data_IF_052734461139
#
_entry.id   IF_052734461139
#
_cell.length_a   1.000
_cell.length_b   1.000
_cell.length_c   1.000
_cell.angle_alpha   90.00
_cell.angle_beta   90.00
_cell.angle_gamma   90.00
#
_symmetry.space_group_name_H-M   'P 1'
#
loop_
_entity.id
_entity.type
_entity.pdbx_description
1 polymer ?
#
# COMPACT_ATOMS: atom_id res chain seq x y z
N UNK A 1 0.54 -6.74 -9.68
CA UNK A 1 1.33 -7.91 -9.55
C UNK A 1 1.21 -8.56 -8.17
N UNK A 2 1.49 -7.71 -7.00
CA UNK A 2 2.27 -7.89 -5.79
C UNK A 2 0.60 -7.94 -4.68
N UNK A 3 -0.24 -8.10 -5.11
CA UNK A 3 -1.55 -8.22 -4.34
C UNK A 3 -2.65 -8.89 -5.22
N UNK A 4 -2.33 -9.97 -6.52
CA UNK A 4 -3.30 -11.02 -6.51
C UNK A 4 -2.81 -12.35 -5.31
N UNK A 5 -1.91 -12.28 -4.46
CA UNK A 5 -1.91 -13.63 -4.01
C UNK A 5 -2.41 -13.07 -2.40
N UNK A 6 -3.04 -14.02 -1.63
CA UNK A 6 -3.75 -14.03 -0.34
C UNK A 6 -2.57 -13.91 1.02
N UNK A 7 -1.37 -14.58 0.34
CA UNK A 7 -0.62 -14.64 1.71
C UNK A 7 0.86 -14.03 1.61
N UNK A 8 0.62 -12.51 0.82
CA UNK A 8 1.35 -11.74 0.78
C UNK A 8 0.79 -10.53 0.51
N UNK A 9 1.22 -9.12 0.74
CA UNK A 9 0.66 -8.01 0.98
C UNK A 9 2.60 -7.08 0.79
N UNK A 10 2.55 -5.63 -0.07
CA UNK A 10 3.55 -4.79 0.02
C UNK A 10 2.51 -3.55 0.76
N UNK A 11 3.04 -3.07 1.72
CA UNK A 11 2.57 -1.67 2.33
C UNK A 11 3.49 -0.80 2.30
N UNK A 12 3.12 0.21 1.79
CA UNK A 12 4.32 1.51 1.88
C UNK A 12 4.51 2.43 3.58
N UNK A 13 4.77 2.45 4.05
CA UNK A 13 5.37 3.02 5.11
C UNK A 13 5.96 4.59 5.19
N UNK A 14 4.52 5.45 5.21
CA UNK A 14 5.29 7.05 4.30
C UNK A 14 5.71 7.84 5.84
N UNK A 15 6.76 7.12 6.68
CA UNK A 15 6.77 8.21 8.29
C UNK A 15 8.34 8.66 7.59
N UNK A 16 8.56 8.59 6.42
CA UNK A 16 9.74 9.56 6.13
C UNK A 16 9.14 10.80 5.11
N UNK A 17 7.71 11.04 4.74
CA UNK A 17 7.40 11.88 3.70
C UNK A 17 7.61 13.36 4.29
N UNK A 18 7.35 13.61 5.55
CA UNK A 18 6.73 15.08 6.11
C UNK A 18 7.83 14.81 7.40
N UNK A 19 8.75 14.22 7.18
CA UNK A 19 9.92 13.87 8.26
C UNK A 19 10.32 15.14 8.32
N UNK A 20 11.22 15.79 9.83
CA UNK A 20 12.09 16.68 9.80
C UNK A 20 12.98 16.18 10.70
N UNK A 21 14.06 17.06 10.45
CA UNK A 21 15.34 16.89 11.57
C UNK A 21 15.05 17.52 12.53
N UNK A 22 15.45 16.60 13.38
CA UNK A 22 14.83 16.90 15.31
C UNK A 22 16.31 18.08 15.34
N UNK A 23 16.06 18.78 15.97
CA UNK A 23 16.79 20.34 16.59
C UNK A 23 17.52 19.47 18.20
N UNK A 24 18.45 20.43 18.44
CA UNK A 24 18.95 20.29 19.48
C UNK A 24 18.69 21.47 20.32
N UNK A 25 19.05 22.02 21.56
CA UNK A 25 18.80 22.53 22.67
C UNK A 25 19.57 24.37 22.08
N UNK A 26 20.13 24.36 20.89
CA UNK A 26 21.15 25.22 20.32
C UNK A 26 20.62 25.43 19.05
N UNK A 27 19.72 24.76 18.77
CA UNK A 27 18.31 24.85 17.39
C UNK A 27 19.16 24.51 16.10
N UNK A 28 20.09 23.61 16.20
CA UNK A 28 20.87 23.05 15.28
C UNK A 28 20.43 21.82 15.18
N UNK A 29 20.51 20.59 14.05
CA UNK A 29 19.97 19.38 13.55
C UNK A 29 20.88 18.45 15.33
N UNK A 30 20.11 17.83 15.94
CA UNK A 30 20.49 17.07 16.93
C UNK A 30 21.44 15.46 16.01
N UNK A 31 23.10 15.76 16.45
CA UNK A 31 23.27 15.07 15.62
C UNK A 31 23.88 13.64 16.36
N UNK A 32 23.18 13.66 17.95
CA UNK A 32 22.58 12.78 18.44
C UNK A 32 21.96 11.21 17.51
N UNK A 33 21.23 11.23 16.83
CA UNK A 33 20.09 10.90 16.04
C UNK A 33 21.21 10.13 14.71
N UNK A 34 22.26 10.93 14.75
CA UNK A 34 23.45 10.21 13.77
C UNK A 34 24.69 9.40 13.97
N UNK A 35 25.38 8.65 13.16
CA UNK A 35 26.19 7.75 13.45
C UNK A 35 27.60 8.68 13.58
N UNK A 36 28.56 8.30 13.78
CA UNK A 36 30.01 8.77 13.46
C UNK A 36 30.20 9.53 12.48
N UNK A 37 29.81 8.86 11.07
CA UNK A 37 29.91 9.50 9.99
C UNK A 37 28.93 10.41 9.64
N UNK A 38 27.90 10.88 10.40
CA UNK A 38 27.69 11.90 10.32
C UNK A 38 25.74 11.90 8.96
N UNK A 39 25.94 10.40 8.75
CA UNK A 39 25.15 10.08 7.44
C UNK A 39 24.46 8.67 8.16
N UNK A 40 24.78 7.79 8.27
CA UNK A 40 23.98 6.48 8.95
C UNK A 40 23.41 7.09 10.82
N UNK A 41 22.05 6.44 10.35
CA UNK A 41 21.42 6.86 11.60
C UNK A 41 21.85 6.18 13.01
N UNK A 42 22.49 6.48 14.11
CA UNK A 42 22.98 5.72 15.30
C UNK A 42 21.76 5.09 15.96
N UNK A 43 22.25 3.95 16.61
CA UNK A 43 21.33 3.38 17.55
C UNK A 43 19.97 4.31 17.63
N UNK A 44 20.12 5.31 18.61
CA UNK A 44 19.24 6.64 18.53
C UNK A 44 18.36 6.48 17.27
N UNK A 45 18.86 6.90 16.62
CA UNK A 45 17.87 7.12 14.92
C UNK A 45 17.10 6.07 14.54
N UNK A 46 17.82 4.75 15.06
CA UNK A 46 17.44 3.56 14.14
C UNK A 46 16.02 3.30 14.98
N UNK A 47 16.24 3.64 16.96
CA UNK A 47 15.46 3.13 17.26
C UNK A 47 13.64 4.01 17.36
N UNK A 48 13.79 5.07 17.20
CA UNK A 48 12.64 6.24 16.77
C UNK A 48 12.43 5.73 15.56
N UNK A 49 12.69 5.56 14.27
CA UNK A 49 12.57 4.69 12.92
C UNK A 49 11.76 3.14 13.11
N UNK A 50 12.12 2.35 13.83
CA UNK A 50 11.82 1.31 14.24
C UNK A 50 10.51 1.58 15.11
N UNK A 51 10.09 2.44 15.59
CA UNK A 51 8.79 3.00 16.44
C UNK A 51 7.84 3.28 15.33
N UNK A 52 8.44 4.15 14.05
CA UNK A 52 7.53 4.79 13.62
C UNK A 52 7.01 3.49 12.59
N UNK A 53 7.83 2.59 12.71
CA UNK A 53 7.37 1.83 11.26
C UNK A 53 6.67 0.96 11.95
N UNK A 54 6.97 0.29 13.70
CA UNK A 54 5.71 -0.16 14.28
C UNK A 54 4.09 0.45 14.30
N UNK A 55 4.28 1.77 14.58
CA UNK A 55 2.68 2.29 14.73
C UNK A 55 2.37 2.56 13.48
N UNK A 56 3.20 2.35 11.83
CA UNK A 56 2.26 2.58 10.51
C UNK A 56 2.14 1.52 10.42
N UNK A 57 2.19 0.21 11.04
CA UNK A 57 1.38 -1.06 10.68
C UNK A 57 0.57 -1.42 11.35
N UNK A 58 0.20 -0.29 12.55
CA UNK A 58 -1.03 -0.39 13.35
C UNK A 58 -1.78 0.39 13.03
N UNK A 59 -2.06 1.14 11.93
CA UNK A 59 -2.73 2.03 11.18
C UNK A 59 -2.91 1.87 9.77
N UNK A 60 -4.11 2.21 9.70
CA UNK A 60 -4.50 1.38 8.41
C UNK A 60 -4.30 2.19 7.18
N UNK A 61 -4.27 1.80 6.16
CA UNK A 61 -3.19 2.01 4.48
C UNK A 61 -4.41 3.54 4.18
N UNK A 62 -4.32 4.88 3.65
CA UNK A 62 -4.78 5.62 3.86
C UNK A 62 -4.30 6.85 4.53
N UNK A 63 -4.25 6.06 5.96
CA UNK A 63 -4.20 6.89 7.40
C UNK A 63 -3.27 6.45 8.05
N UNK A 64 -2.02 6.32 7.22
CA UNK A 64 -0.57 5.97 7.87
C UNK A 64 -0.06 7.33 8.31
N UNK A 65 0.42 7.39 9.25
CA UNK A 65 1.42 8.69 9.66
C UNK A 65 3.00 9.26 8.71
N UNK A 66 2.54 10.19 8.14
CA UNK A 66 3.80 10.36 7.38
C UNK A 66 5.27 11.30 7.91
N UNK A 67 4.99 11.46 9.06
CA UNK A 67 6.39 11.79 9.53
C UNK A 67 6.79 11.24 10.73
N UNK A 68 8.22 11.17 11.27
CA UNK A 68 8.49 10.39 12.76
C UNK A 68 8.66 11.88 14.19
N UNK A 69 8.17 11.01 14.80
CA UNK A 69 8.34 11.75 16.15
C UNK A 69 9.51 11.81 17.22
N UNK A 70 10.71 12.51 16.35
CA UNK A 70 11.60 12.11 17.36
C UNK A 70 11.73 12.27 19.25
N UNK A 71 11.02 12.51 19.86
CA UNK A 71 10.30 12.61 21.46
C UNK A 71 10.96 11.47 21.70
N UNK A 72 11.88 11.39 22.72
CA UNK A 72 12.54 10.18 23.12
C UNK A 72 11.60 9.93 24.33
N UNK A 73 10.13 9.63 23.98
CA UNK A 73 9.00 8.43 24.94
C UNK A 73 8.59 7.73 24.13
N UNK A 74 8.82 6.67 25.26
CA UNK A 74 8.37 5.17 24.67
C UNK A 74 6.76 5.12 24.62
N UNK A 75 5.92 5.65 25.19
CA UNK A 75 4.78 5.36 25.48
C UNK A 75 3.79 5.76 24.21
N UNK A 76 4.49 6.35 23.14
CA UNK A 76 4.00 6.81 22.01
C UNK A 76 3.77 5.19 21.23
N UNK A 77 4.07 4.55 21.54
CA UNK A 77 3.99 2.87 20.90
C UNK A 77 2.74 3.05 20.76
N UNK A 78 2.22 2.41 19.65
CA UNK A 78 1.02 1.74 19.77
C UNK A 78 0.83 0.01 20.03
N UNK A 79 -0.41 -0.41 20.93
CA UNK A 79 -0.58 -1.17 20.81
C UNK A 79 -1.65 -2.55 20.19
N UNK A 80 -1.80 -2.96 19.22
CA UNK A 80 -2.78 -3.80 19.20
C UNK A 80 -4.33 -3.80 20.05
N UNK A 81 -5.33 -3.74 19.69
CA UNK A 81 -6.30 -3.73 20.11
C UNK A 81 -6.98 -5.30 19.79
N UNK A 82 -8.63 -5.43 20.81
CA UNK A 82 -9.00 -6.41 20.09
C UNK A 82 -10.12 -6.77 19.15
N UNK A 83 -10.27 -5.03 19.05
CA UNK A 83 -10.91 -4.73 17.45
C UNK A 83 -10.10 -5.02 16.24
N UNK A 84 -9.10 -4.45 16.79
CA UNK A 84 -8.01 -4.00 15.61
C UNK A 84 -6.20 -5.22 15.64
N UNK A 85 -6.54 -6.51 15.46
CA UNK A 85 -5.54 -7.52 16.07
C UNK A 85 -4.13 -7.72 15.17
N UNK A 86 -4.92 -7.21 14.18
CA UNK A 86 -3.68 -7.54 13.00
C UNK A 86 -2.77 -6.27 12.47
N UNK A 87 -2.24 -6.55 11.28
CA UNK A 87 -1.35 -5.27 10.71
C UNK A 87 -2.18 -4.95 9.94
N UNK A 88 -2.07 -3.70 9.33
CA UNK A 88 -3.16 -2.96 8.31
C UNK A 88 -2.14 -3.50 6.76
N UNK A 89 -2.95 -4.22 6.39
CA UNK A 89 -2.77 -4.27 4.33
C UNK A 89 -3.70 -3.37 3.58
N UNK A 90 -3.43 -2.82 2.47
CA UNK A 90 -4.76 -2.73 1.82
C UNK A 90 -6.17 -3.16 1.81
N UNK A 91 -5.87 -4.61 1.84
CA UNK A 91 -7.16 -5.53 2.30
C UNK A 91 -8.19 -5.42 3.29
N UNK A 92 -7.32 -5.06 4.26
CA UNK A 92 -8.26 -4.78 5.23
C UNK A 92 -8.23 -3.43 6.43
N UNK A 93 -7.86 -2.66 5.38
CA UNK A 93 -8.10 -1.31 5.71
C UNK A 93 -9.34 -0.30 4.81
N UNK A 94 -9.81 -1.43 4.25
CA UNK A 94 -11.00 -0.59 3.34
C UNK A 94 -11.14 -0.07 2.30
N UNK A 95 -9.21 -0.13 1.73
CA UNK A 95 -9.01 0.30 0.84
C UNK A 95 -9.17 -0.48 -0.77
N UNK A 96 -10.03 -1.34 -0.95
CA UNK A 96 -9.37 -2.49 -1.74
C UNK A 96 -11.03 -2.61 -2.45
N UNK A 97 -12.08 -2.37 -1.86
CA UNK A 97 -13.52 -2.17 -2.96
C UNK A 97 -13.02 -1.76 -4.47
N UNK A 98 -12.90 -0.62 -3.79
CA UNK A 98 -13.03 0.39 -5.12
C UNK A 98 -12.28 -0.12 -6.68
N UNK A 99 -10.87 -0.54 -5.99
CA UNK A 99 -9.98 -0.86 -7.19
C UNK A 99 -10.08 -2.19 -7.63
N UNK A 100 -10.67 -3.09 -7.05
CA UNK A 100 -10.76 -4.75 -7.36
C UNK A 100 -12.07 -4.71 -8.74
N UNK A 101 -12.85 -3.77 -8.54
CA UNK A 101 -13.86 -3.54 -9.53
C UNK A 101 -13.40 -2.99 -10.73
N UNK A 102 -12.97 -2.51 -11.06
CA UNK A 102 -12.07 -1.36 -12.21
C UNK A 102 -11.79 -2.91 -12.98
N UNK A 103 -10.61 -3.71 -12.32
CA UNK A 103 -9.69 -4.70 -13.41
C UNK A 103 -11.18 -6.09 -13.94
N UNK A 104 -11.99 -6.10 -13.49
CA UNK A 104 -13.18 -7.13 -13.57
C UNK A 104 -14.05 -6.38 -14.72
N UNK A 105 -13.83 -5.06 -15.27
CA UNK A 105 -14.82 -5.07 -16.72
C UNK A 105 -13.42 -4.87 -17.46
N UNK A 106 -12.36 -6.48 -17.92
CA UNK A 106 -12.34 -6.83 -19.25
C UNK A 106 -13.59 -7.37 -19.61
N UNK A 107 -14.15 -6.29 -20.92
CA UNK A 107 -14.90 -7.43 -21.26
C UNK A 107 -14.92 -8.96 -21.99
N UNK A 108 -15.54 -9.45 -21.29
CA UNK A 108 -15.65 -11.07 -21.65
C UNK A 108 -16.72 -10.83 -22.94
N UNK A 109 -15.94 -10.67 -24.14
CA UNK A 109 -17.01 -10.78 -25.24
C UNK A 109 -17.57 -12.72 -24.84
N UNK A 110 -18.51 -12.98 -24.75
CA UNK A 110 -19.09 -14.02 -24.77
C UNK A 110 -18.82 -14.85 -25.34
N UNK A 111 -18.13 -16.34 -25.55
CA UNK A 111 -17.64 -17.46 -26.52
C UNK A 111 -18.73 -17.77 -27.60
N UNK A 112 -19.86 -17.75 -27.28
CA UNK A 112 -21.25 -17.59 -28.00
C UNK A 112 -22.04 -16.66 -29.05
N UNK A 113 -21.02 -15.03 -28.31
CA UNK A 113 -21.18 -14.25 -29.35
C UNK A 113 -20.33 -14.50 -30.66
N UNK A 114 -19.30 -15.14 -30.86
CA UNK A 114 -18.18 -15.40 -31.48
C UNK A 114 -19.11 -16.59 -32.21
N UNK A 115 -19.63 -17.56 -31.99
CA UNK A 115 -20.41 -18.72 -32.35
C UNK A 115 -21.41 -18.01 -33.03
N UNK A 116 -22.25 -17.14 -32.82
CA UNK A 116 -23.09 -16.94 -33.56
C UNK A 116 -23.45 -15.66 -34.86
N UNK A 117 -21.74 -14.72 -34.29
CA UNK A 117 -21.33 -14.21 -35.37
C UNK A 117 -21.06 -14.50 -36.49
N UNK A 118 -20.04 -16.00 -36.28
CA UNK A 118 -19.44 -17.18 -37.64
C UNK A 118 -20.73 -18.02 -38.62
N UNK A 119 -21.56 -18.15 -37.72
CA UNK A 119 -23.05 -18.89 -37.79
C UNK A 119 -23.58 -18.06 -38.94
N UNK A 120 -23.82 -16.61 -38.42
CA UNK A 120 -24.55 -15.58 -39.43
C UNK A 120 -23.64 -14.84 -40.87
N UNK A 121 -22.30 -15.04 -40.56
CA UNK A 121 -22.05 -14.79 -41.41
C UNK A 121 -22.20 -15.94 -42.96
N UNK A 122 -22.05 -16.98 -42.05
CA UNK A 122 -21.98 -18.62 -42.78
C UNK A 122 -23.19 -18.22 -43.59
N UNK A 123 -24.44 -18.05 -43.11
CA UNK A 123 -25.58 -18.20 -43.66
C UNK A 123 -26.20 -17.28 -44.73
N UNK A 124 -25.23 -15.76 -44.28
CA UNK A 124 -25.60 -15.12 -45.45
C UNK A 124 -24.46 -15.00 -46.25
N UNK A 125 -23.67 -15.13 -46.30
CA UNK A 125 -22.96 -15.62 -47.38
C UNK A 125 -23.28 -16.89 -48.46
N UNK A 126 -23.75 -17.58 -47.91
CA UNK A 126 -24.95 -18.70 -48.27
C UNK A 126 -25.77 -18.42 -49.37
N UNK A 127 -26.59 -17.32 -48.74
CA UNK A 127 -27.26 -16.42 -49.45
C UNK A 127 -27.51 -15.43 -50.13
N UNK A 128 -26.55 -15.02 -50.61
CA UNK A 128 -26.04 -14.12 -51.72
C UNK A 128 -25.17 -15.19 -52.27
N UNK A 129 -24.38 -16.11 -52.33
CA UNK A 129 -24.28 -16.66 -53.48
C UNK A 129 -24.77 -17.80 -54.22
N UNK A 130 -25.78 -18.04 -53.88
CA UNK A 130 -26.79 -18.79 -54.48
C UNK A 130 -28.31 -17.91 -55.56
N UNK A 131 -27.31 -16.71 -55.49
CA UNK A 131 -28.66 -15.54 -56.48
C UNK A 131 -27.60 -15.13 -57.86
#
# INVERSE_FOLDING_TARGET
RYEQREDFAVVMQPFFRNTLLPLDSTNKPDMSFFAADCFHFSVRGYAEMAMALWNNMLEPVGEKQTYNNFTHDRSKLKCPSPEKPFLFTRRNSGFGDSDLNLDKTESSVPYWAVIVAVIVAAVAGVLVGSL
#
